data_IF_241318083283
#
_entry.id   IF_241318083283
#
_cell.length_a   1.000
_cell.length_b   1.000
_cell.length_c   1.000
_cell.angle_alpha   90.00
_cell.angle_beta   90.00
_cell.angle_gamma   90.00
#
_symmetry.space_group_name_H-M   'P 1'
#
loop_
_entity.id
_entity.type
_entity.pdbx_description
1 polymer ?
#
# COMPACT_ATOMS: atom_id res chain seq x y z
N UNK A 1 20.21 2.94 17.23
CA UNK A 1 20.35 1.87 17.88
C UNK A 1 21.85 1.63 17.21
N UNK A 2 22.91 0.90 18.03
CA UNK A 2 23.94 0.24 17.49
C UNK A 2 23.77 -1.33 17.52
N UNK A 3 24.40 -1.80 16.41
CA UNK A 3 24.07 -3.30 16.50
C UNK A 3 25.67 -3.84 16.15
N UNK A 4 25.85 -4.52 16.92
CA UNK A 4 27.10 -4.82 16.89
C UNK A 4 27.34 -6.55 15.76
N UNK A 5 27.81 -6.41 14.72
CA UNK A 5 28.16 -7.30 13.81
C UNK A 5 29.42 -8.01 13.90
N UNK A 6 29.51 -9.55 14.16
CA UNK A 6 30.33 -10.20 14.44
C UNK A 6 31.48 -9.97 13.22
N UNK A 7 32.23 -9.55 13.18
CA UNK A 7 33.43 -9.21 12.29
C UNK A 7 33.69 -7.95 11.31
N UNK A 8 32.97 -6.77 12.16
CA UNK A 8 32.54 -5.42 11.61
C UNK A 8 32.87 -4.28 12.48
N UNK A 9 32.10 -5.14 13.94
CA UNK A 9 32.51 -3.85 14.49
C UNK A 9 30.73 -3.42 15.15
N UNK A 10 31.00 -2.42 16.20
CA UNK A 10 29.57 -1.73 16.29
C UNK A 10 29.00 -0.81 14.71
N UNK A 11 28.21 -1.11 14.55
CA UNK A 11 27.51 -0.18 13.22
C UNK A 11 25.76 0.20 14.00
N UNK A 12 25.58 1.44 12.99
CA UNK A 12 24.62 2.13 13.23
C UNK A 12 22.94 1.11 12.43
N UNK A 13 22.11 1.34 13.06
CA UNK A 13 20.88 0.50 12.27
C UNK A 13 20.50 1.37 11.58
N UNK A 14 20.35 2.89 11.51
CA UNK A 14 20.17 3.66 10.38
C UNK A 14 20.75 4.12 9.02
N UNK A 15 20.59 3.55 7.66
CA UNK A 15 20.83 3.70 6.73
C UNK A 15 21.95 5.28 6.43
N UNK A 16 20.81 6.40 6.77
CA UNK A 16 21.48 7.78 6.70
C UNK A 16 23.14 8.07 8.18
N UNK A 17 22.44 7.58 9.00
CA UNK A 17 23.27 7.30 10.46
C UNK A 17 24.42 6.78 10.40
N UNK A 18 24.28 5.62 9.41
CA UNK A 18 25.45 4.16 8.98
C UNK A 18 26.62 5.01 7.72
N UNK A 19 25.86 5.45 6.88
CA UNK A 19 26.35 6.85 5.76
C UNK A 19 27.09 7.58 6.19
N UNK A 20 27.15 8.41 7.26
CA UNK A 20 27.69 9.53 7.83
C UNK A 20 28.98 8.70 8.90
N UNK A 21 28.59 7.71 9.55
CA UNK A 21 29.35 7.14 10.38
C UNK A 21 30.83 6.36 9.30
N UNK A 22 30.10 5.61 8.50
CA UNK A 22 30.99 5.14 7.65
C UNK A 22 32.25 6.62 6.52
N UNK A 23 31.59 7.25 6.01
CA UNK A 23 32.40 8.13 5.58
C UNK A 23 33.24 9.00 6.39
N UNK A 24 33.44 9.29 8.44
CA UNK A 24 33.96 9.73 8.81
C UNK A 24 35.38 8.80 9.37
N UNK A 25 34.55 7.38 9.41
CA UNK A 25 35.50 6.61 10.30
C UNK A 25 36.68 5.56 9.47
N UNK A 26 36.44 5.31 8.20
CA UNK A 26 36.93 5.11 7.03
C UNK A 26 38.02 5.80 6.24
N UNK A 27 38.91 5.23 6.40
CA UNK A 27 40.55 6.09 5.53
C UNK A 27 40.03 6.04 3.79
N UNK A 28 39.66 4.80 3.28
CA UNK A 28 38.95 5.14 2.36
C UNK A 28 37.75 5.78 1.71
N UNK A 29 36.93 6.87 1.48
CA UNK A 29 35.87 7.56 1.87
C UNK A 29 35.23 6.74 0.34
N UNK A 30 35.96 6.24 -0.61
CA UNK A 30 35.30 5.72 -1.54
C UNK A 30 34.38 4.36 -1.07
N UNK A 31 35.65 3.55 0.06
CA UNK A 31 35.07 2.15 0.34
C UNK A 31 34.03 2.11 1.35
N UNK A 32 33.69 3.24 1.79
CA UNK A 32 33.19 3.85 3.11
C UNK A 32 31.23 3.83 2.59
N UNK A 33 31.78 4.78 1.54
CA UNK A 33 30.46 5.14 0.83
C UNK A 33 29.84 3.68 -0.74
N UNK A 34 30.68 2.82 -0.59
CA UNK A 34 30.53 2.18 -1.33
C UNK A 34 29.71 0.98 -0.68
N UNK A 35 29.80 0.82 0.96
CA UNK A 35 29.97 -0.36 2.05
C UNK A 35 28.59 0.40 2.68
N UNK A 36 28.22 1.43 2.66
CA UNK A 36 26.97 1.94 3.02
C UNK A 36 25.63 1.91 1.76
N UNK A 37 26.16 1.68 0.50
CA UNK A 37 25.23 1.68 -0.19
C UNK A 37 24.69 0.10 -0.55
N UNK A 38 25.70 -1.04 0.07
CA UNK A 38 25.24 -2.71 -0.42
C UNK A 38 25.65 -3.32 0.49
N UNK A 39 24.99 -2.26 2.00
CA UNK A 39 25.11 -3.42 3.45
C UNK A 39 24.35 -4.21 3.14
N UNK A 40 24.92 -6.02 3.41
CA UNK A 40 23.42 -6.81 3.15
C UNK A 40 22.62 -7.19 4.55
N UNK A 41 22.80 -7.13 5.60
CA UNK A 41 22.35 -7.20 6.83
C UNK A 41 21.36 -6.43 7.65
N UNK A 42 21.52 -5.30 7.45
CA UNK A 42 20.62 -3.91 7.99
C UNK A 42 20.63 -3.11 6.46
N UNK A 43 19.54 -2.18 6.89
CA UNK A 43 19.00 -0.96 5.69
C UNK A 43 20.06 -0.06 5.46
N UNK A 44 20.21 -0.22 4.09
CA UNK A 44 21.13 0.19 3.43
C UNK A 44 20.71 1.51 2.33
N UNK A 45 21.58 2.43 1.70
CA UNK A 45 21.29 3.57 1.15
C UNK A 45 20.30 3.25 -0.06
N UNK A 46 20.38 2.24 -0.57
CA UNK A 46 19.58 1.29 -1.85
C UNK A 46 18.41 1.53 -1.63
N UNK A 47 17.92 0.94 -0.45
CA UNK A 47 16.47 1.02 0.53
C UNK A 47 16.09 2.15 0.78
N UNK A 48 16.86 2.84 1.02
CA UNK A 48 16.24 4.42 1.41
C UNK A 48 15.60 4.98 -0.04
N UNK A 49 16.75 5.36 -1.39
CA UNK A 49 16.16 5.69 -2.48
C UNK A 49 15.22 4.78 -3.61
N UNK A 50 15.15 3.07 -3.05
CA UNK A 50 13.86 2.66 -3.23
C UNK A 50 12.26 2.85 -2.67
N UNK A 51 13.10 3.39 -1.50
CA UNK A 51 11.48 4.19 -0.33
C UNK A 51 11.19 5.38 -0.99
N UNK A 52 11.92 6.24 -1.37
CA UNK A 52 11.70 8.14 -1.84
C UNK A 52 11.53 7.27 -3.07
N UNK A 53 11.73 6.56 -4.08
CA UNK A 53 11.04 6.52 -5.34
C UNK A 53 9.37 5.95 -5.16
N UNK A 54 9.17 4.68 -4.23
CA UNK A 54 8.04 4.65 -4.03
C UNK A 54 6.69 5.71 -3.68
N UNK A 55 7.41 6.79 -2.70
CA UNK A 55 7.41 7.53 -2.08
C UNK A 55 6.60 8.48 -3.63
N UNK A 56 7.39 8.57 -4.09
CA UNK A 56 6.94 9.52 -5.40
C UNK A 56 5.47 9.08 -6.27
N UNK A 57 6.21 7.68 -6.73
CA UNK A 57 5.11 7.13 -7.84
C UNK A 57 4.00 7.33 -6.93
N UNK A 58 3.99 6.71 -5.85
CA UNK A 58 2.28 7.14 -5.15
C UNK A 58 1.60 8.01 -4.60
N UNK A 59 2.61 9.06 -4.78
CA UNK A 59 1.78 10.30 -4.30
C UNK A 59 1.01 10.71 -6.11
N UNK A 60 2.15 10.53 -6.83
CA UNK A 60 1.43 10.58 -8.36
C UNK A 60 0.19 9.92 -8.89
N UNK A 61 0.41 8.74 -8.46
CA UNK A 61 -1.32 7.77 -8.57
C UNK A 61 -2.42 8.62 -7.70
N UNK A 62 -2.23 9.08 -6.46
CA UNK A 62 -2.99 9.72 -5.68
C UNK A 62 -3.54 10.43 -6.10
N UNK A 63 -3.20 11.71 -6.67
CA UNK A 63 -3.37 12.62 -7.76
C UNK A 63 -4.47 12.51 -8.89
N UNK A 64 -4.69 10.86 -9.33
CA UNK A 64 -5.80 10.63 -10.58
C UNK A 64 -6.98 10.87 -10.00
N UNK A 65 -7.98 11.23 -10.63
CA UNK A 65 -9.28 11.63 -10.53
C UNK A 65 -10.27 11.58 -11.73
N UNK A 66 -11.65 11.38 -11.51
CA UNK A 66 -12.55 11.80 -12.89
C UNK A 66 -13.42 12.72 -11.58
N UNK A 67 -13.65 13.77 -12.71
CA UNK A 67 -14.89 14.55 -11.91
C UNK A 67 -15.85 14.68 -13.15
N UNK A 68 -17.16 14.41 -12.28
CA UNK A 68 -18.13 14.31 -12.89
C UNK A 68 -18.94 15.99 -12.28
N UNK A 69 -19.77 16.56 -13.53
CA UNK A 69 -20.54 17.71 -13.43
C UNK A 69 -21.28 17.89 -12.34
N UNK A 70 -21.66 18.12 -11.64
CA UNK A 70 -22.79 18.28 -10.91
C UNK A 70 -23.72 19.78 -10.28
N UNK A 71 -25.41 19.85 -11.04
CA UNK A 71 -25.76 20.69 -10.20
C UNK A 71 -26.71 20.70 -9.35
N UNK A 72 -26.39 21.80 -8.51
CA UNK A 72 -27.99 22.14 -7.44
C UNK A 72 -28.59 22.62 -8.26
N UNK A 73 -30.05 22.03 -7.61
CA UNK A 73 -31.52 22.59 -7.64
C UNK A 73 -32.10 23.75 -6.77
N UNK A 74 -31.45 23.59 -6.00
CA UNK A 74 -31.62 24.86 -4.65
C UNK A 74 -30.77 26.38 -5.28
N UNK A 75 -29.76 26.41 -5.24
CA UNK A 75 -29.17 27.79 -5.91
C UNK A 75 -28.59 27.36 -7.50
N UNK A 76 -29.26 28.17 -8.12
CA UNK A 76 -29.74 28.58 -9.76
C UNK A 76 -28.37 29.06 -9.95
N UNK A 77 -27.36 28.51 -10.69
CA UNK A 77 -26.09 29.06 -11.27
C UNK A 77 -25.25 27.93 -10.50
N UNK A 78 -25.27 27.23 -9.42
CA UNK A 78 -24.39 26.37 -8.48
C UNK A 78 -23.72 25.27 -9.60
N UNK A 79 -22.65 25.27 -10.22
CA UNK A 79 -22.40 23.88 -10.91
C UNK A 79 -20.88 23.85 -9.59
N UNK A 80 -20.95 22.74 -9.52
CA UNK A 80 -19.53 21.91 -8.83
C UNK A 80 -19.39 20.64 -9.81
N UNK A 81 -18.17 19.92 -9.19
CA UNK A 81 -17.84 18.59 -9.75
C UNK A 81 -17.91 17.85 -8.61
N UNK A 82 -18.09 16.41 -9.01
CA UNK A 82 -17.99 15.73 -8.01
C UNK A 82 -16.87 14.89 -8.44
N UNK A 83 -15.54 14.66 -7.72
CA UNK A 83 -14.71 13.69 -7.78
C UNK A 83 -14.67 12.21 -7.68
N UNK A 84 -14.53 11.64 -8.74
CA UNK A 84 -13.94 10.24 -8.66
C UNK A 84 -12.76 9.82 -8.47
N UNK A 85 -12.11 9.57 -7.43
CA UNK A 85 -10.24 9.48 -7.26
C UNK A 85 -10.18 7.89 -7.80
N UNK A 86 -8.77 7.82 -7.86
CA UNK A 86 -8.41 6.54 -8.99
C UNK A 86 -8.08 5.80 -7.25
N UNK A 87 -7.37 5.96 -5.98
CA UNK A 87 -7.90 5.30 -5.39
C UNK A 87 -9.32 5.88 -3.98
N UNK A 88 -10.37 5.01 -4.64
CA UNK A 88 -11.57 5.42 -4.23
C UNK A 88 -11.83 4.82 -3.25
N UNK A 89 -11.62 3.40 -2.68
CA UNK A 89 -11.63 3.44 -1.56
C UNK A 89 -10.40 3.52 -0.16
N UNK A 90 -9.33 4.49 -0.80
CA UNK A 90 -8.38 4.75 -0.35
C UNK A 90 -7.66 3.27 0.03
N UNK A 91 -6.53 3.28 1.92
CA UNK A 91 -6.22 2.47 2.31
C UNK A 91 -7.11 1.12 2.30
N UNK A 92 -8.23 1.31 2.70
CA UNK A 92 -9.05 -0.32 3.29
C UNK A 92 -8.73 -1.65 2.38
N UNK A 93 -8.44 -2.03 1.30
CA UNK A 93 -8.22 -2.99 0.58
C UNK A 93 -6.91 -3.41 1.32
N UNK A 94 -5.90 -2.22 1.59
CA UNK A 94 -4.65 -3.12 1.67
C UNK A 94 -4.41 -3.10 3.48
N UNK A 95 -5.14 -2.61 4.43
CA UNK A 95 -5.50 -3.07 5.74
C UNK A 95 -6.00 -4.37 5.72
N UNK A 96 -7.63 -4.57 4.63
CA UNK A 96 -7.79 -5.97 5.04
C UNK A 96 -6.77 -7.01 4.43
N UNK A 97 -6.41 -6.90 3.39
CA UNK A 97 -5.20 -7.76 2.99
C UNK A 97 -4.24 -8.37 3.75
N UNK A 98 -3.84 -7.36 4.19
CA UNK A 98 -2.64 -7.25 5.56
C UNK A 98 -3.49 -8.34 6.57
N UNK A 99 -4.67 -7.66 7.05
CA UNK A 99 -5.01 -8.53 8.72
C UNK A 99 -5.64 -10.12 7.65
N UNK A 100 -6.14 -9.78 6.52
CA UNK A 100 -6.01 -11.21 6.08
C UNK A 100 -4.72 -12.29 5.86
N UNK A 101 -3.62 -11.63 5.45
CA UNK A 101 -2.11 -12.18 5.72
C UNK A 101 -1.85 -12.69 6.66
N UNK A 102 -2.15 -11.72 7.88
CA UNK A 102 -1.65 -11.66 9.39
C UNK A 102 -2.08 -12.93 9.58
N UNK A 103 -3.88 -13.18 9.68
CA UNK A 103 -4.33 -14.36 10.15
C UNK A 103 -4.13 -15.27 9.48
N UNK A 104 -3.96 -15.74 8.30
CA UNK A 104 -3.26 -17.01 8.15
C UNK A 104 -1.98 -17.34 8.34
N UNK A 105 -1.31 -16.49 8.20
CA UNK A 105 0.03 -16.38 9.26
C UNK A 105 0.33 -17.07 11.14
N UNK A 106 -0.37 -16.30 11.57
CA UNK A 106 -0.85 -17.20 12.51
C UNK A 106 -1.33 -18.22 12.98
N UNK A 107 -2.59 -18.58 12.38
CA UNK A 107 -3.50 -19.85 12.07
C UNK A 107 -2.01 -20.69 11.67
N UNK A 108 -1.42 -20.97 10.45
CA UNK A 108 -0.39 -21.79 10.22
C UNK A 108 0.52 -21.89 10.79
N UNK A 109 1.08 -21.21 11.89
CA UNK A 109 2.28 -20.56 12.93
C UNK A 109 1.65 -22.02 14.28
N UNK A 110 0.65 -21.73 14.26
CA UNK A 110 -0.17 -22.08 15.45
C UNK A 110 -0.53 -23.70 15.39
N UNK A 111 -1.02 -24.12 14.14
CA UNK A 111 -0.88 -25.67 14.01
C UNK A 111 0.24 -26.17 13.42
N UNK A 112 1.30 -25.77 12.88
CA UNK A 112 2.46 -26.14 12.50
C UNK A 112 3.37 -26.52 13.73
N UNK A 113 2.95 -25.64 14.73
CA UNK A 113 3.52 -25.64 16.25
C UNK A 113 2.81 -26.98 16.81
N UNK A 114 1.95 -27.32 16.41
CA UNK A 114 0.95 -28.35 17.41
C UNK A 114 1.23 -29.85 16.22
N UNK A 115 0.85 -29.57 15.42
CA UNK A 115 0.31 -30.84 14.38
C UNK A 115 1.85 -30.72 13.21
N UNK A 116 2.84 -30.91 13.06
CA UNK A 116 4.15 -30.68 12.18
C UNK A 116 3.96 -32.05 11.46
N UNK A 117 3.46 -33.02 12.27
CA UNK A 117 3.24 -34.19 10.86
C UNK A 117 2.14 -34.45 10.12
N UNK A 118 1.68 -33.66 10.07
CA UNK A 118 0.38 -33.64 8.99
C UNK A 118 0.60 -33.13 8.16
N UNK A 119 0.56 -33.56 6.59
CA UNK A 119 0.58 -33.30 5.72
C UNK A 119 -0.05 -31.88 5.57
N UNK A 120 -1.29 -31.96 5.65
CA UNK A 120 -2.35 -30.67 5.23
C UNK A 120 -1.76 -29.42 6.12
N UNK A 121 -1.18 -29.17 7.08
CA UNK A 121 -0.50 -28.63 8.04
C UNK A 121 0.85 -28.10 7.32
N UNK A 122 1.74 -29.26 6.65
CA UNK A 122 2.66 -28.65 5.76
C UNK A 122 2.47 -27.97 4.42
N UNK A 123 1.46 -28.35 3.87
CA UNK A 123 0.55 -27.42 2.65
C UNK A 123 0.12 -26.44 3.00
N UNK A 124 -0.06 -25.99 4.43
CA UNK A 124 -0.42 -24.58 4.53
C UNK A 124 1.06 -23.76 4.63
N UNK A 125 1.62 -24.02 5.16
CA UNK A 125 2.58 -23.56 6.01
C UNK A 125 4.35 -24.05 6.56
N UNK A 126 5.06 -24.02 5.84
CA UNK A 126 6.52 -24.80 6.89
C UNK A 126 7.36 -23.33 7.49
N UNK A 127 7.95 -23.95 8.79
CA UNK A 127 8.52 -22.50 9.47
C UNK A 127 9.27 -22.79 9.87
N UNK A 128 10.27 -21.52 9.89
CA UNK A 128 11.82 -22.18 10.61
C UNK A 128 11.90 -20.85 11.17
N UNK A 129 12.95 -21.19 12.46
CA UNK A 129 13.79 -19.61 12.52
C UNK A 129 15.13 -18.84 12.31
N UNK A 130 14.49 -17.78 11.81
CA UNK A 130 15.63 -17.08 11.36
C UNK A 130 16.51 -16.98 11.68
N UNK A 131 18.21 -16.77 10.91
CA UNK A 131 19.38 -17.33 11.75
C UNK A 131 19.55 -15.93 12.44
N UNK A 132 18.46 -14.61 12.45
CA UNK A 132 18.75 -12.98 12.66
C UNK A 132 17.46 -12.64 13.30
N UNK A 133 17.90 -12.90 14.24
CA UNK A 133 16.86 -12.68 15.81
C UNK A 133 15.67 -13.19 16.36
N UNK A 134 15.26 -14.70 16.41
CA UNK A 134 14.26 -15.26 16.86
C UNK A 134 13.23 -15.12 16.26
N UNK A 135 13.15 -14.17 15.03
CA UNK A 135 11.28 -14.65 14.25
C UNK A 135 11.03 -15.94 13.49
N UNK A 136 10.34 -16.15 13.32
CA UNK A 136 9.79 -17.58 12.37
C UNK A 136 9.46 -16.86 11.14
N UNK A 137 10.17 -17.32 10.02
CA UNK A 137 9.93 -17.40 8.59
C UNK A 137 9.69 -18.18 8.11
N UNK A 138 7.99 -18.25 7.14
CA UNK A 138 8.09 -19.28 6.59
C UNK A 138 8.70 -19.68 5.51
N UNK A 139 9.53 -21.06 5.20
CA UNK A 139 9.96 -21.69 4.43
C UNK A 139 9.28 -22.31 3.52
N UNK A 140 8.32 -22.41 3.43
CA UNK A 140 7.60 -23.58 2.38
C UNK A 140 6.01 -23.37 2.49
N UNK A 141 5.12 -24.20 1.45
CA UNK A 141 3.65 -23.89 1.66
C UNK A 141 3.10 -22.92 1.35
N UNK A 142 1.76 -22.53 1.38
CA UNK A 142 1.30 -21.18 1.20
C UNK A 142 1.42 -20.49 1.87
N UNK A 143 2.20 -20.31 2.99
CA UNK A 143 2.38 -18.89 3.76
C UNK A 143 3.69 -18.53 2.82
N UNK A 144 4.43 -19.58 2.80
CA UNK A 144 5.66 -18.78 1.97
C UNK A 144 5.20 -18.01 0.67
N UNK A 145 4.25 -18.80 -0.13
CA UNK A 145 4.04 -18.24 -1.51
C UNK A 145 2.88 -16.69 -1.24
N UNK A 146 2.38 -16.29 -0.32
CA UNK A 146 2.00 -15.94 0.05
C UNK A 146 2.81 -14.20 0.70
N UNK A 147 3.82 -14.63 1.42
CA UNK A 147 5.15 -13.93 1.68
C UNK A 147 5.60 -12.77 0.57
N UNK A 148 5.95 -11.76 0.82
CA UNK A 148 6.87 -10.88 0.23
C UNK A 148 8.06 -11.27 -0.19
N UNK A 149 8.65 -11.11 -1.27
CA UNK A 149 10.48 -11.71 -1.32
C UNK A 149 11.16 -10.49 -0.96
N UNK A 150 12.65 -10.61 -0.10
CA UNK A 150 13.14 -10.05 0.55
C UNK A 150 13.75 -8.66 -0.46
N UNK A 151 14.20 -9.10 -1.24
CA UNK A 151 15.07 -8.45 -2.61
C UNK A 151 14.70 -8.52 -3.68
N UNK A 152 15.48 -7.57 -4.68
CA UNK A 152 15.27 -8.24 -6.28
C UNK A 152 15.93 -9.09 -6.45
N UNK A 153 17.29 -9.53 -5.53
CA UNK A 153 17.91 -10.79 -6.38
C UNK A 153 16.87 -12.37 -5.84
N UNK A 154 15.81 -12.24 -4.94
CA UNK A 154 15.21 -13.07 -4.43
C UNK A 154 13.87 -13.12 -5.63
N UNK A 155 13.38 -12.03 -6.20
CA UNK A 155 12.29 -12.19 -7.32
C UNK A 155 13.59 -12.62 -8.71
N UNK A 156 14.34 -12.24 -8.60
CA UNK A 156 15.34 -13.25 -10.19
C UNK A 156 15.40 -14.55 -9.50
N UNK A 157 15.81 -15.46 -8.64
CA UNK A 157 16.04 -16.25 -7.96
C UNK A 157 14.87 -16.79 -8.32
N UNK A 158 13.87 -16.79 -7.33
CA UNK A 158 12.42 -17.28 -7.61
C UNK A 158 10.97 -16.51 -8.24
N UNK A 159 11.41 -16.97 -9.64
CA UNK A 159 10.33 -15.96 -10.11
C UNK A 159 8.82 -16.40 -9.91
N UNK A 160 8.68 -17.88 -9.96
CA UNK A 160 7.20 -18.32 -9.57
C UNK A 160 6.45 -17.57 -8.19
N UNK A 161 7.89 -17.93 -7.55
CA UNK A 161 6.88 -17.26 -6.15
C UNK A 161 6.77 -15.67 -6.25
N UNK A 162 7.42 -14.64 -6.81
CA UNK A 162 7.02 -12.92 -6.86
C UNK A 162 5.76 -13.23 -8.08
N UNK A 163 5.25 -14.08 -9.35
CA UNK A 163 4.23 -14.10 -9.91
C UNK A 163 3.31 -14.48 -9.08
N UNK A 164 3.18 -15.46 -7.96
CA UNK A 164 2.09 -16.13 -7.07
C UNK A 164 1.71 -14.87 -6.11
N UNK A 165 2.93 -14.13 -5.24
CA UNK A 165 2.52 -13.28 -4.88
C UNK A 165 1.88 -11.92 -5.75
N UNK A 166 2.50 -11.57 -7.02
CA UNK A 166 1.76 -10.42 -7.28
C UNK A 166 0.26 -10.55 -7.78
N UNK A 167 0.07 -11.73 -7.99
CA UNK A 167 -1.29 -12.08 -8.68
C UNK A 167 -2.10 -12.25 -7.35
N UNK A 168 -2.01 -12.93 -6.25
CA UNK A 168 -2.46 -12.88 -5.01
C UNK A 168 -3.00 -11.57 -4.43
N UNK A 169 -1.74 -10.93 -4.56
CA UNK A 169 -1.71 -8.58 -4.14
C UNK A 169 -3.22 -8.38 -4.82
N UNK A 170 -2.88 -8.02 -6.57
CA UNK A 170 -3.86 -7.77 -6.95
C UNK A 170 -5.26 -8.49 -6.80
N UNK A 171 -5.35 -9.44 -7.35
CA UNK A 171 -6.98 -10.21 -6.90
C UNK A 171 -7.36 -9.86 -5.35
N UNK A 172 -6.57 -10.18 -4.24
CA UNK A 172 -6.89 -10.08 -3.06
C UNK A 172 -7.58 -8.31 -2.53
N UNK A 173 -6.76 -7.27 -3.23
CA UNK A 173 -6.88 -5.95 -3.11
C UNK A 173 -8.47 -5.64 -3.89
N UNK A 174 -7.82 -6.00 -4.82
CA UNK A 174 -9.61 -5.56 -6.05
C UNK A 174 -10.70 -6.44 -5.57
N UNK A 175 -10.79 -7.68 -5.15
CA UNK A 175 -12.20 -8.04 -4.27
C UNK A 175 -12.67 -7.36 -2.89
N UNK A 176 -11.31 -6.54 -1.88
CA UNK A 176 -11.53 -6.12 -1.42
C UNK A 176 -12.37 -4.64 -1.32
N UNK A 177 -11.76 -3.76 -2.46
CA UNK A 177 -12.07 -2.63 -2.93
C UNK A 177 -13.51 -2.81 -3.25
N UNK A 178 -13.67 -3.87 -4.10
CA UNK A 178 -15.13 -3.48 -4.93
C UNK A 178 -15.92 -4.13 -3.03
N UNK A 179 -15.69 -5.12 -2.57
CA UNK A 179 -16.48 -5.83 -1.45
C UNK A 179 -16.66 -4.60 -0.21
N UNK A 180 -15.68 -3.32 -0.08
CA UNK A 180 -15.45 -2.73 1.07
C UNK A 180 -16.77 -1.40 0.82
N UNK A 181 -16.81 -1.02 -1.12
CA UNK A 181 -17.78 -0.03 -1.63
C UNK A 181 -19.18 -0.38 -0.97
N UNK A 182 -19.40 -1.50 -0.97
CA UNK A 182 -20.52 -2.04 -0.56
C UNK A 182 -21.10 -2.15 0.99
N UNK A 183 -19.84 -1.99 1.26
CA UNK A 183 -20.09 -2.16 2.97
C UNK A 183 -20.12 -1.03 3.54
N UNK A 184 -19.29 -0.13 3.18
CA UNK A 184 -19.04 1.42 3.73
C UNK A 184 -19.94 2.50 3.62
N UNK A 185 -21.21 2.05 2.73
CA UNK A 185 -21.98 2.89 1.92
C UNK A 185 -21.65 4.06 0.66
N UNK A 186 -20.50 3.26 0.21
CA UNK A 186 -20.18 4.25 -0.76
C UNK A 186 -20.17 3.37 -2.61
N UNK A 187 -20.99 2.83 -2.22
CA UNK A 187 -21.60 2.35 -3.60
C UNK A 187 -22.11 3.12 -4.41
N UNK A 188 -22.28 2.87 -5.68
CA UNK A 188 -23.38 4.15 -6.94
C UNK A 188 -24.41 4.00 -6.33
N UNK A 189 -25.16 3.32 -5.56
CA UNK A 189 -26.60 3.01 -5.16
C UNK A 189 -26.29 4.26 -4.23
N UNK A 190 -25.93 3.79 -3.12
CA UNK A 190 -25.79 5.06 -1.80
C UNK A 190 -25.60 6.27 -2.43
N UNK A 191 -24.56 6.49 -2.94
CA UNK A 191 -24.08 7.77 -3.57
C UNK A 191 -25.13 8.25 -4.27
N UNK A 192 -25.68 7.96 -5.33
CA UNK A 192 -27.09 8.17 -5.79
C UNK A 192 -28.31 8.67 -5.09
N UNK A 193 -28.07 7.90 -4.21
CA UNK A 193 -28.92 7.94 -2.78
C UNK A 193 -29.28 9.74 -1.97
N UNK A 194 -27.41 9.65 -1.29
CA UNK A 194 -27.08 11.07 -0.69
C UNK A 194 -27.04 12.14 -1.56
N UNK A 195 -26.66 11.99 -3.14
CA UNK A 195 -26.88 12.94 -4.26
C UNK A 195 -28.39 13.68 -4.62
N UNK A 196 -29.40 12.61 -4.38
CA UNK A 196 -30.96 13.15 -4.52
C UNK A 196 -30.93 13.43 -2.86
N UNK A 197 -30.56 13.34 -2.46
CA UNK A 197 -31.40 13.81 -0.76
C UNK A 197 -30.65 14.98 -0.59
N UNK A 198 -29.40 15.79 -0.95
CA UNK A 198 -28.76 16.85 -1.21
C UNK A 198 -29.28 17.28 -3.01
N UNK A 199 -29.93 17.17 -3.28
CA UNK A 199 -31.28 17.57 -4.45
C UNK A 199 -30.14 18.12 -5.78
N UNK A 200 -28.64 17.16 -5.64
CA UNK A 200 -27.71 17.56 -6.63
C UNK A 200 -28.42 16.37 -7.87
N UNK A 201 -27.79 17.13 -9.01
CA UNK A 201 -27.92 16.49 -10.42
C UNK A 201 -27.01 16.34 -11.16
N UNK A 202 -26.48 15.74 -12.48
CA UNK A 202 -25.55 15.29 -13.10
C UNK A 202 -25.71 15.76 -14.56
N UNK A 203 -25.10 17.02 -14.92
CA UNK A 203 -25.00 17.89 -15.77
C UNK A 203 -25.42 16.94 -17.15
N UNK A 204 -26.65 17.04 -17.75
CA UNK A 204 -26.96 16.55 -19.24
C UNK A 204 -27.84 14.97 -18.81
N UNK A 205 -28.34 14.67 -17.39
CA UNK A 205 -28.76 13.59 -17.66
C UNK A 205 -30.40 13.49 -16.69
N UNK A 206 -31.24 13.01 -16.38
CA UNK A 206 -32.55 12.79 -15.95
C UNK A 206 -31.88 12.21 -14.32
N UNK A 207 -33.18 12.69 -13.60
CA UNK A 207 -32.83 12.17 -12.17
C UNK A 207 -32.87 10.77 -12.12
N UNK A 208 -33.33 10.04 -12.94
CA UNK A 208 -33.89 8.64 -13.03
C UNK A 208 -32.51 7.82 -13.29
N UNK A 209 -31.40 8.24 -13.87
CA UNK A 209 -30.31 7.72 -14.75
C UNK A 209 -28.64 8.10 -13.88
N UNK A 210 -28.99 9.00 -12.47
CA UNK A 210 -27.74 9.39 -11.73
C UNK A 210 -27.51 8.16 -11.18
N UNK A 211 -28.23 7.26 -11.06
CA UNK A 211 -27.41 5.74 -10.53
C UNK A 211 -26.89 4.89 -11.79
N UNK A 212 -27.53 5.20 -12.67
CA UNK A 212 -27.22 4.42 -14.21
C UNK A 212 -25.48 4.98 -14.48
N UNK A 213 -25.41 5.96 -14.42
CA UNK A 213 -24.34 7.27 -14.60
C UNK A 213 -23.22 6.59 -13.63
N UNK A 214 -23.48 6.80 -12.40
CA UNK A 214 -22.65 5.98 -11.71
C UNK A 214 -22.14 4.65 -11.69
N UNK A 215 -23.09 4.09 -12.03
CA UNK A 215 -22.71 2.62 -11.97
C UNK A 215 -21.72 2.67 -13.26
N UNK A 216 -21.50 3.28 -14.03
CA UNK A 216 -20.41 3.45 -14.69
C UNK A 216 -19.01 4.09 -14.47
N UNK A 217 -18.75 4.23 -13.13
CA UNK A 217 -17.74 4.87 -12.92
C UNK A 217 -17.25 4.29 -11.58
N UNK A 218 -18.22 4.30 -10.34
CA UNK A 218 -17.86 3.62 -9.00
C UNK A 218 -17.16 2.29 -9.07
N UNK A 219 -17.78 1.40 -9.58
CA UNK A 219 -17.24 0.11 -9.62
C UNK A 219 -16.39 -0.23 -10.03
N UNK A 220 -15.77 0.14 -11.19
CA UNK A 220 -14.69 0.29 -12.07
C UNK A 220 -13.46 1.00 -11.01
N UNK A 221 -13.87 2.50 -11.08
CA UNK A 221 -12.88 2.78 -10.02
C UNK A 221 -12.66 2.27 -9.02
N UNK A 222 -13.30 1.49 -8.50
CA UNK A 222 -12.93 0.76 -6.95
C UNK A 222 -12.31 -0.56 -7.37
N UNK A 223 -12.40 -1.51 -8.32
CA UNK A 223 -11.58 -2.19 -8.89
C UNK A 223 -10.42 -1.86 -9.17
N UNK A 224 -10.21 -0.94 -9.97
CA UNK A 224 -9.37 -0.66 -10.86
C UNK A 224 -8.33 0.03 -9.95
N UNK A 225 -8.66 0.58 -8.88
CA UNK A 225 -7.87 1.06 -7.86
C UNK A 225 -7.07 0.46 -6.74
N UNK A 226 -7.93 -0.43 -6.46
CA UNK A 226 -7.87 -1.66 -5.44
C UNK A 226 -6.51 -2.56 -6.33
N UNK A 227 -6.69 -2.61 -7.51
CA UNK A 227 -5.17 -3.45 -8.45
C UNK A 227 -4.56 -2.35 -8.41
N UNK A 228 -4.34 -1.23 -8.46
CA UNK A 228 -3.46 0.16 -8.70
C UNK A 228 -2.26 -0.19 -7.10
N UNK A 229 -3.33 -0.19 -5.84
CA UNK A 229 -2.72 -0.54 -4.40
C UNK A 229 -1.80 -1.58 -4.80
N UNK A 230 -2.99 -2.68 -5.40
CA UNK A 230 -1.87 -4.15 -4.78
C UNK A 230 -0.11 -3.94 -5.91
N UNK A 231 -0.81 -3.41 -7.14
CA UNK A 231 0.68 -3.29 -7.91
C UNK A 231 1.76 -2.55 -6.89
N UNK A 232 1.25 -1.17 -6.77
CA UNK A 232 2.28 -0.06 -6.06
C UNK A 232 3.06 -1.22 -4.59
N UNK A 233 1.70 -1.71 -3.84
CA UNK A 233 2.48 -2.73 -2.91
C UNK A 233 3.82 -3.51 -3.13
N UNK A 234 2.98 -4.16 -3.89
CA UNK A 234 4.20 -5.43 -4.59
C UNK A 234 5.16 -4.77 -5.69
N UNK A 235 5.06 -3.73 -5.50
CA UNK A 235 6.47 -3.16 -6.18
C UNK A 235 7.35 -2.37 -5.46
N UNK A 236 6.66 -1.98 -4.48
CA UNK A 236 7.51 -1.72 -3.29
C UNK A 236 8.46 -2.71 -1.99
N UNK A 237 7.54 -3.59 -2.14
CA UNK A 237 8.39 -5.02 -1.60
C UNK A 237 9.33 -5.52 -2.62
N UNK A 238 9.03 -5.62 -3.62
CA UNK A 238 10.18 -6.20 -5.14
C UNK A 238 11.60 -5.02 -5.23
N UNK A 239 11.27 -3.80 -4.97
CA UNK A 239 12.28 -2.51 -4.74
C UNK A 239 13.19 -3.14 -3.03
N UNK A 240 12.43 -3.67 -2.44
CA UNK A 240 13.37 -3.90 -0.83
C UNK A 240 13.21 -2.37 -0.46
N UNK A 241 11.92 -1.74 -0.16
CA UNK A 241 12.26 -0.73 0.59
C UNK A 241 11.96 -0.42 1.87
N UNK A 242 12.29 0.00 2.69
CA UNK A 242 12.23 0.04 4.05
C UNK A 242 11.28 0.69 4.52
N UNK A 243 10.80 -0.53 5.73
CA UNK A 243 9.48 -0.69 5.55
C UNK A 243 8.87 -1.78 5.13
N UNK A 244 7.21 -1.92 5.48
CA UNK A 244 6.90 -2.91 4.43
C UNK A 244 5.82 -1.84 3.28
N UNK A 245 6.01 -2.32 1.79
CA UNK A 245 5.00 -2.01 1.10
C UNK A 245 3.51 -1.37 2.14
N UNK A 246 2.97 -2.23 2.73
CA UNK A 246 1.60 -1.77 2.74
C UNK A 246 1.88 -0.54 3.99
N UNK A 247 2.88 -0.33 4.65
CA UNK A 247 3.10 0.86 5.70
C UNK A 247 3.59 1.92 4.95
N UNK A 248 4.41 2.06 3.96
CA UNK A 248 4.58 3.11 3.04
C UNK A 248 3.77 3.77 2.02
N UNK A 249 2.48 3.00 2.04
CA UNK A 249 1.05 3.13 1.28
C UNK A 249 0.17 3.83 2.54
N UNK A 250 0.46 3.26 3.02
CA UNK A 250 -0.67 3.69 4.12
C UNK A 250 -0.06 5.07 4.94
N UNK A 251 0.90 5.35 4.97
CA UNK A 251 1.63 6.65 5.24
C UNK A 251 1.28 7.64 4.51
N UNK A 252 1.59 7.09 2.77
CA UNK A 252 1.67 8.23 1.61
C UNK A 252 0.09 8.83 1.75
N UNK A 253 -1.31 7.63 1.65
CA UNK A 253 -2.33 7.64 1.44
C UNK A 253 -2.46 9.01 2.97
N UNK A 254 -2.67 7.49 4.12
CA UNK A 254 -2.84 9.42 5.03
C UNK A 254 -2.38 10.54 5.22
N UNK A 255 -1.02 10.76 4.70
CA UNK A 255 -0.77 12.09 4.42
C UNK A 255 -1.49 12.92 3.38
N UNK A 256 -1.46 12.56 2.24
CA UNK A 256 -2.40 12.92 1.30
C UNK A 256 -3.66 13.38 2.02
N UNK A 257 -4.35 12.78 2.47
CA UNK A 257 -5.40 12.61 2.56
C UNK A 257 -5.80 13.90 3.66
N UNK A 258 -4.70 14.17 4.88
CA UNK A 258 -4.80 15.65 5.39
C UNK A 258 -4.32 16.73 4.65
N UNK A 259 -3.21 16.64 3.88
CA UNK A 259 -3.25 17.83 2.98
C UNK A 259 -4.51 18.25 2.14
N UNK A 260 -5.28 17.39 1.47
CA UNK A 260 -6.69 17.67 1.04
C UNK A 260 -7.60 18.44 1.93
N UNK A 261 -7.68 17.96 3.34
CA UNK A 261 -8.21 18.57 4.25
C UNK A 261 -8.26 19.65 4.73
N UNK A 262 -6.63 19.74 4.83
CA UNK A 262 -6.06 21.07 4.90
C UNK A 262 -6.33 22.20 3.57
N UNK A 263 -6.09 21.67 2.52
CA UNK A 263 -6.51 22.54 1.36
C UNK A 263 -7.79 23.09 1.47
N UNK A 264 -8.61 21.85 1.29
CA UNK A 264 -10.33 22.17 1.65
C UNK A 264 -10.68 24.02 2.48
N UNK A 265 -10.20 23.31 4.02
CA UNK A 265 -10.23 23.95 5.41
C UNK A 265 -9.68 25.59 4.92
N UNK A 266 -8.82 25.32 4.28
CA UNK A 266 -8.32 26.78 4.06
C UNK A 266 -8.87 27.74 2.73
N UNK A 267 -9.18 26.55 1.81
CA UNK A 267 -9.98 27.34 0.78
C UNK A 267 -11.36 28.18 1.32
N UNK A 268 -11.94 27.07 2.34
CA UNK A 268 -13.25 27.73 3.40
C UNK A 268 -12.87 29.04 3.94
N UNK A 269 -12.14 28.63 4.56
CA UNK A 269 -11.24 29.72 5.54
C UNK A 269 -11.16 31.13 4.80
N UNK A 270 -10.33 31.16 4.11
CA UNK A 270 -9.61 32.01 3.24
C UNK A 270 -11.01 32.72 2.22
N UNK A 271 -12.30 32.29 1.96
CA UNK A 271 -13.22 32.72 1.17
C UNK A 271 -14.18 33.86 2.32
N UNK A 272 -13.68 33.89 3.53
CA UNK A 272 -14.31 34.97 4.57
C UNK A 272 -13.59 36.36 4.50
N UNK A 273 -12.93 36.53 4.12
CA UNK A 273 -11.67 38.10 4.17
C UNK A 273 -11.95 38.56 3.21
N UNK A 274 -12.83 38.40 2.21
CA UNK A 274 -13.43 39.49 1.08
C UNK A 274 -14.54 40.06 0.62
#
# INVERSE_FOLDING_TARGET
SLFFNRGRGAEFEGALVSLFHLTLTRKDKVKGIKEAFYRASLPNCLNLMATIVVFMVVIYFQGFRIDLPIKSKVMRGYSGNYPIKLFYTSNMPIILQSALVSNIYFLSQLLYKRFSGNFLVRLLGRWEESQFGGHKEPVGGLAYYISAPRDLSDVFENPLHALFYLTFMLSVCALFSKTWIEISGSSSRDVARQLKEQQYFIQGHRESSLKKELDRYIPTAAAFGGLCIGFLTAFADFLGAIGSGTGILLAVTTIYDYFEKYERERMESGGGLF
#
